data_IF_239078833187
#
_entry.id   IF_239078833187
#
_cell.length_a   1.000
_cell.length_b   1.000
_cell.length_c   1.000
_cell.angle_alpha   90.00
_cell.angle_beta   90.00
_cell.angle_gamma   90.00
#
_symmetry.space_group_name_H-M   'P 1'
#
loop_
_entity.id
_entity.type
_entity.pdbx_description
1 polymer ?
#
# COMPACT_ATOMS: atom_id res chain seq x y z
N UNK A 1 5.29 9.62 0.49
CA UNK A 1 4.02 8.93 0.44
C UNK A 1 3.38 7.48 -0.36
N UNK A 2 3.20 6.63 -0.80
CA UNK A 2 2.93 5.54 -1.71
C UNK A 2 1.41 5.57 -1.61
N UNK A 3 0.72 5.35 -2.99
CA UNK A 3 -0.62 5.05 -3.33
C UNK A 3 -0.63 3.46 -3.24
N UNK A 4 -1.13 3.26 -2.52
CA UNK A 4 -2.36 1.54 -1.81
C UNK A 4 -2.97 1.12 -3.25
N UNK A 5 -2.78 0.66 -4.70
CA UNK A 5 -3.55 0.21 -5.68
C UNK A 5 -4.68 -0.96 -5.69
N UNK A 6 -5.13 -1.29 -4.21
CA UNK A 6 -6.24 -2.03 -3.57
C UNK A 6 -6.99 -1.03 -4.29
N UNK A 7 -8.70 -1.48 -4.89
CA UNK A 7 -9.23 -0.62 -5.59
C UNK A 7 -10.44 -0.28 -4.94
N UNK A 8 -10.79 -0.68 -3.71
CA UNK A 8 -11.75 -0.67 -2.56
C UNK A 8 -10.64 -0.23 -0.83
N UNK A 9 -9.51 0.47 -1.16
CA UNK A 9 -9.06 0.89 -0.22
C UNK A 9 -9.19 1.63 0.89
N UNK A 10 -9.16 2.07 2.00
CA UNK A 10 -9.89 3.57 2.54
C UNK A 10 -9.36 4.13 2.90
N UNK A 11 -7.92 4.07 3.08
CA UNK A 11 -6.89 5.08 3.13
C UNK A 11 -6.51 5.64 2.09
N UNK A 12 -5.67 4.76 0.83
CA UNK A 12 -5.37 5.20 -0.53
C UNK A 12 -3.66 5.57 -0.22
N UNK A 13 -3.57 6.49 0.28
CA UNK A 13 -2.29 7.32 0.61
C UNK A 13 -1.48 6.83 2.24
N UNK A 14 -0.55 6.11 2.10
CA UNK A 14 0.67 5.80 3.13
C UNK A 14 2.05 6.82 3.26
N UNK A 15 2.29 6.99 4.22
CA UNK A 15 3.77 7.32 4.70
C UNK A 15 4.96 6.74 4.23
N UNK A 16 5.88 6.85 3.71
CA UNK A 16 7.12 5.36 3.67
C UNK A 16 7.42 5.01 4.70
N UNK A 17 7.56 5.57 5.90
CA UNK A 17 8.34 5.38 7.15
C UNK A 17 7.00 4.60 7.90
N UNK A 18 5.85 5.13 7.59
CA UNK A 18 4.74 3.86 8.46
C UNK A 18 4.37 2.51 7.57
N UNK A 19 5.22 2.51 6.46
CA UNK A 19 4.94 1.04 5.60
C UNK A 19 6.39 0.46 5.39
N UNK A 20 7.47 0.86 6.18
CA UNK A 20 8.72 0.09 6.30
C UNK A 20 9.42 0.45 4.16
N UNK A 21 8.54 0.97 3.71
CA UNK A 21 8.87 1.60 2.41
C UNK A 21 10.39 2.61 2.50
N UNK A 22 11.27 1.89 1.93
CA UNK A 22 12.89 2.45 2.24
C UNK A 22 13.30 2.89 0.46
N UNK A 23 12.89 2.14 -0.38
CA UNK A 23 12.54 2.62 -1.58
C UNK A 23 11.41 2.23 -2.52
N UNK A 24 11.05 2.96 -3.50
CA UNK A 24 10.32 3.18 -4.45
C UNK A 24 9.68 1.98 -4.68
N UNK A 25 8.74 1.62 -4.62
CA UNK A 25 8.36 -0.20 -5.54
C UNK A 25 8.54 0.16 -6.84
N UNK A 26 8.81 -0.49 -7.84
CA UNK A 26 8.45 -0.80 -9.07
C UNK A 26 7.45 -1.52 -9.23
N UNK A 27 6.25 -1.01 -10.15
CA UNK A 27 5.16 -2.03 -10.09
C UNK A 27 3.63 -1.77 -9.25
N UNK A 28 3.06 -2.47 -9.36
CA UNK A 28 1.66 -2.32 -8.21
C UNK A 28 1.83 -2.16 -6.56
N UNK A 29 1.64 -1.58 -5.73
CA UNK A 29 1.76 -1.46 -4.16
C UNK A 29 0.62 -1.93 -3.72
N UNK A 30 0.55 -2.69 -2.19
CA UNK A 30 -0.90 -2.99 -1.21
C UNK A 30 -0.20 -2.82 -0.59
N UNK A 31 -1.11 -1.65 0.57
CA UNK A 31 -1.18 -2.38 2.27
C UNK A 31 -1.19 -3.34 2.80
N UNK A 32 -1.08 -3.69 4.20
CA UNK A 32 -1.21 -4.51 4.97
C UNK A 32 -2.75 -4.97 4.79
N UNK A 33 -3.61 -4.33 5.07
CA UNK A 33 -5.00 -4.23 4.54
C UNK A 33 -5.87 -5.02 3.50
N UNK A 34 -5.08 -4.30 2.48
CA UNK A 34 -5.40 -5.11 1.18
C UNK A 34 -4.93 -6.38 1.17
N UNK A 35 -3.52 -6.65 1.17
CA UNK A 35 -2.83 -8.02 1.12
C UNK A 35 -3.64 -8.68 2.18
N UNK A 36 -4.27 -8.22 3.14
CA UNK A 36 -5.17 -9.37 4.36
C UNK A 36 -6.24 -10.06 3.88
N UNK A 37 -6.93 -9.06 2.87
CA UNK A 37 -8.23 -9.35 2.12
C UNK A 37 -8.48 -9.65 0.96
N UNK A 38 -7.14 -10.82 0.66
CA UNK A 38 -6.93 -11.76 -0.38
C UNK A 38 -8.42 -12.60 0.35
N UNK A 39 -9.74 -13.37 -0.15
CA UNK A 39 -10.65 -14.00 -0.01
C UNK A 39 -11.18 -13.83 -1.51
#
# INVERSE_FOLDING_TARGET
>A
MILCDGKNCQYKWFHFDCVDISTIPHGEWFCKECMAKDD
#
